data_IF_222986737209
#
_entry.id   IF_222986737209
#
_cell.length_a   1.000
_cell.length_b   1.000
_cell.length_c   1.000
_cell.angle_alpha   90.00
_cell.angle_beta   90.00
_cell.angle_gamma   90.00
#
_symmetry.space_group_name_H-M   'P 1'
#
loop_
_entity.id
_entity.type
_entity.pdbx_description
1 polymer ?
#
# COMPACT_ATOMS: atom_id res chain seq x y z
N UNK A 1 0.64 -17.81 26.27
CA UNK A 1 1.66 -17.19 26.16
C UNK A 1 2.53 -18.50 26.47
N UNK A 2 3.86 -18.85 25.65
CA UNK A 2 4.38 -19.75 26.37
C UNK A 2 5.91 -19.57 26.60
N UNK A 3 6.28 -19.47 27.79
CA UNK A 3 7.84 -19.74 28.24
C UNK A 3 8.63 -20.15 28.32
N UNK A 4 9.96 -20.24 27.54
CA UNK A 4 10.90 -20.56 27.21
C UNK A 4 12.33 -20.41 28.19
N UNK A 5 12.85 -21.17 28.87
CA UNK A 5 14.03 -21.01 29.97
C UNK A 5 15.48 -21.44 29.50
N UNK A 6 16.07 -21.70 29.84
CA UNK A 6 16.73 -22.04 30.33
C UNK A 6 17.66 -22.96 31.52
N UNK A 7 18.15 -24.14 32.15
CA UNK A 7 18.20 -24.51 33.46
C UNK A 7 19.50 -23.96 33.68
N UNK A 8 20.65 -23.60 33.13
CA UNK A 8 21.71 -23.07 33.11
C UNK A 8 21.52 -21.62 34.67
N UNK A 9 22.17 -21.88 35.60
CA UNK A 9 22.94 -20.95 36.49
C UNK A 9 23.55 -19.57 35.92
N UNK A 10 24.08 -19.60 35.17
CA UNK A 10 24.19 -18.65 34.22
C UNK A 10 23.13 -17.82 33.56
N UNK A 11 22.09 -18.25 33.49
CA UNK A 11 21.26 -17.52 32.57
C UNK A 11 19.84 -17.04 33.99
N UNK A 12 20.25 -17.35 35.20
CA UNK A 12 19.31 -17.14 35.87
C UNK A 12 18.50 -16.05 36.03
N UNK A 13 19.20 -14.85 35.81
CA UNK A 13 18.43 -13.63 35.89
C UNK A 13 17.57 -13.31 34.88
N UNK A 14 17.73 -13.77 33.46
CA UNK A 14 16.77 -13.88 32.60
C UNK A 14 15.87 -14.35 32.83
N UNK A 15 15.96 -15.98 33.00
CA UNK A 15 15.07 -16.73 33.51
C UNK A 15 14.21 -16.19 34.65
N UNK A 16 14.33 -15.58 35.53
CA UNK A 16 14.10 -14.53 36.85
C UNK A 16 12.78 -14.03 36.27
N UNK A 17 13.61 -13.10 35.04
CA UNK A 17 12.79 -11.40 34.80
C UNK A 17 11.80 -12.32 33.28
N UNK A 18 12.00 -13.42 32.87
CA UNK A 18 11.08 -13.58 31.96
C UNK A 18 9.62 -14.85 32.82
N UNK A 19 9.71 -15.56 33.93
CA UNK A 19 8.77 -16.20 35.02
C UNK A 19 7.99 -15.07 35.48
N UNK A 20 8.62 -13.58 35.61
CA UNK A 20 8.10 -12.63 36.60
C UNK A 20 6.86 -12.08 35.43
N UNK A 21 7.12 -12.16 34.02
CA UNK A 21 6.47 -11.56 33.21
C UNK A 21 5.45 -12.78 32.37
N UNK A 22 5.71 -13.64 32.35
CA UNK A 22 4.46 -14.78 32.51
C UNK A 22 3.43 -15.10 34.12
N UNK A 23 4.12 -14.79 34.88
CA UNK A 23 3.16 -14.95 36.02
C UNK A 23 2.23 -13.35 36.18
N UNK A 24 2.85 -12.08 35.77
CA UNK A 24 1.79 -10.99 35.05
C UNK A 24 1.05 -11.14 33.82
N UNK A 25 1.60 -11.88 32.78
CA UNK A 25 0.69 -12.65 31.82
C UNK A 25 -0.73 -13.13 32.18
N UNK A 26 -0.06 -14.30 33.18
CA UNK A 26 -1.53 -14.76 33.74
C UNK A 26 -2.39 -14.11 34.14
N UNK A 27 -2.38 -13.00 34.49
CA UNK A 27 -3.63 -12.31 34.89
C UNK A 27 -4.37 -11.51 34.54
N UNK A 28 -4.04 -11.32 32.85
CA UNK A 28 -4.75 -10.86 31.68
C UNK A 28 -5.90 -12.03 31.46
N UNK A 29 -7.20 -10.81 31.59
CA UNK A 29 -8.36 -11.42 31.24
C UNK A 29 -8.58 -10.74 29.80
N UNK A 30 -8.75 -11.58 28.87
CA UNK A 30 -9.40 -11.34 27.51
C UNK A 30 -11.06 -11.73 27.78
N UNK A 31 -11.98 -11.00 27.08
CA UNK A 31 -13.11 -11.36 26.58
C UNK A 31 -13.72 -11.29 25.19
N UNK A 32 -13.20 -12.57 24.37
CA UNK A 32 -12.95 -12.56 23.26
C UNK A 32 -14.21 -12.38 22.57
N UNK A 33 -14.60 -11.80 21.78
CA UNK A 33 -15.66 -11.39 21.56
C UNK A 33 -15.27 -11.70 19.57
N UNK A 34 -16.65 -12.85 19.23
CA UNK A 34 -16.29 -13.30 17.83
C UNK A 34 -16.42 -12.07 17.05
N UNK A 35 -15.40 -11.77 15.80
CA UNK A 35 -15.59 -10.87 14.53
C UNK A 35 -16.57 -11.37 13.78
N UNK A 36 -17.76 -11.43 13.93
CA UNK A 36 -18.78 -11.87 13.20
C UNK A 36 -18.90 -10.32 12.33
N UNK A 37 -18.28 -9.78 11.77
CA UNK A 37 -18.79 -9.03 10.01
C UNK A 37 -19.58 -9.98 9.26
N UNK A 38 -20.53 -9.81 10.02
CA UNK A 38 -22.20 -9.79 8.54
C UNK A 38 -22.07 -8.72 8.04
N UNK A 39 -22.52 -9.31 6.74
CA UNK A 39 -21.94 -8.57 5.52
C UNK A 39 -23.12 -7.74 4.97
N UNK A 40 -23.95 -7.36 6.12
CA UNK A 40 -25.41 -7.38 6.17
C UNK A 40 -25.43 -5.59 6.46
N UNK A 41 -24.57 -5.36 7.41
CA UNK A 41 -24.55 -3.94 8.25
C UNK A 41 -23.47 -2.80 7.01
N UNK A 42 -24.28 -3.09 5.95
CA UNK A 42 -23.35 -1.92 4.83
C UNK A 42 -24.35 -0.51 5.35
N UNK A 43 -24.76 -0.53 6.01
CA UNK A 43 -25.84 0.70 6.28
C UNK A 43 -24.60 1.86 6.42
N UNK A 44 -23.54 1.45 7.31
CA UNK A 44 -22.81 2.59 8.13
C UNK A 44 -21.66 3.06 6.61
N UNK A 45 -21.44 2.12 5.18
CA UNK A 45 -20.95 2.64 4.24
C UNK A 45 -21.05 3.93 3.45
N UNK A 46 -22.39 4.92 3.57
CA UNK A 46 -22.94 5.37 2.82
C UNK A 46 -22.05 6.74 3.35
N UNK A 47 -21.89 6.28 4.99
CA UNK A 47 -21.84 7.48 5.92
C UNK A 47 -20.38 7.95 6.04
N UNK A 48 -19.73 6.77 5.58
CA UNK A 48 -18.38 7.07 5.65
C UNK A 48 -17.47 7.25 4.38
N UNK A 49 -18.39 7.05 3.38
CA UNK A 49 -17.95 7.43 1.79
C UNK A 49 -18.27 8.61 2.02
N UNK A 50 -19.51 9.37 2.52
CA UNK A 50 -19.83 10.92 2.63
C UNK A 50 -19.00 11.68 3.85
N UNK A 51 -18.08 11.07 4.84
CA UNK A 51 -17.18 11.63 5.92
C UNK A 51 -15.75 12.05 4.87
N UNK A 52 -15.45 10.65 4.06
CA UNK A 52 -14.22 10.70 3.33
C UNK A 52 -14.30 12.05 2.03
N UNK A 53 -15.45 11.86 1.72
CA UNK A 53 -15.56 13.27 0.22
C UNK A 53 -15.64 14.29 0.89
N UNK A 54 -16.24 14.92 2.24
CA UNK A 54 -16.42 15.96 3.06
C UNK A 54 -14.16 16.33 3.37
N UNK A 55 -13.48 15.14 4.22
CA UNK A 55 -12.15 15.48 4.51
C UNK A 55 -11.66 15.62 2.75
N UNK A 56 -11.46 14.85 1.88
CA UNK A 56 -11.55 15.28 0.23
C UNK A 56 -11.16 16.66 0.40
N UNK A 57 -12.28 17.52 0.22
CA UNK A 57 -12.68 18.58 -0.13
C UNK A 57 -12.09 19.72 0.44
N UNK A 58 -12.20 19.33 1.93
CA UNK A 58 -11.68 20.19 3.05
C UNK A 58 -9.92 20.51 2.69
N UNK A 59 -9.38 19.29 2.21
CA UNK A 59 -7.72 18.70 2.36
C UNK A 59 -7.59 19.54 1.12
N UNK A 60 -8.83 19.61 -0.21
CA UNK A 60 -8.18 20.18 -1.57
C UNK A 60 -8.11 21.90 -1.40
N UNK A 61 -9.19 22.03 -1.00
CA UNK A 61 -9.51 24.04 0.14
C UNK A 61 -7.96 23.82 0.26
N UNK A 62 -7.39 22.92 1.42
CA UNK A 62 -6.03 23.77 1.69
C UNK A 62 -5.21 23.42 1.39
N UNK A 63 -5.41 22.98 0.16
CA UNK A 63 -4.25 22.85 -0.81
C UNK A 63 -4.12 23.92 -2.01
N UNK A 64 -5.59 24.22 -2.18
CA UNK A 64 -5.04 25.62 -2.64
C UNK A 64 -5.07 27.07 -2.75
N UNK A 65 -5.32 27.25 -1.02
CA UNK A 65 -5.08 28.15 -0.36
C UNK A 65 -3.50 28.24 -0.03
N UNK A 66 -2.74 27.36 -0.03
CA UNK A 66 -2.03 26.94 0.37
C UNK A 66 -0.93 27.47 -1.22
N UNK A 67 -1.23 26.78 -2.27
CA UNK A 67 -0.74 27.40 -2.98
C UNK A 67 -1.12 28.69 -3.59
N UNK A 68 -1.96 29.41 -3.51
CA UNK A 68 -2.80 30.92 -3.73
C UNK A 68 -1.31 31.84 -2.70
N UNK A 69 -1.52 31.39 -1.30
CA UNK A 69 -0.67 32.03 -0.40
C UNK A 69 1.20 32.15 -0.86
N UNK A 70 1.43 30.79 -1.67
CA UNK A 70 2.94 30.95 -2.04
C UNK A 70 3.11 32.12 -3.25
N UNK A 71 2.11 32.51 -4.11
CA UNK A 71 2.19 32.82 -5.09
C UNK A 71 2.04 34.81 -4.90
N UNK A 72 2.16 35.18 -3.57
CA UNK A 72 2.46 36.62 -3.71
C UNK A 72 4.06 36.61 -3.92
N UNK A 73 4.01 37.59 -4.37
CA UNK A 73 5.68 37.91 -4.92
C UNK A 73 6.19 38.92 -3.93
N UNK A 74 7.28 38.67 -2.61
CA UNK A 74 7.62 38.64 -1.57
C UNK A 74 9.11 39.68 -2.21
N UNK A 75 9.29 40.74 -2.37
CA UNK A 75 10.56 41.70 -3.17
C UNK A 75 12.02 41.74 -2.32
N UNK A 76 11.99 40.58 -1.28
CA UNK A 76 12.98 41.02 -0.16
C UNK A 76 14.08 40.26 -0.24
N UNK A 77 13.74 39.21 -0.86
CA UNK A 77 15.18 37.62 -0.90
C UNK A 77 15.93 38.02 -1.77
N UNK A 78 16.85 39.07 -2.54
CA UNK A 78 17.65 39.39 -3.82
C UNK A 78 19.08 39.58 -3.24
N UNK A 79 19.56 38.73 -1.74
CA UNK A 79 20.93 38.84 -1.75
C UNK A 79 21.38 37.30 -0.94
N UNK A 80 20.96 36.00 -1.30
CA UNK A 80 21.32 34.82 -1.37
C UNK A 80 21.35 34.36 -2.64
N UNK A 81 22.43 34.91 -3.76
CA UNK A 81 22.69 34.34 -5.00
C UNK A 81 24.55 33.84 -4.83
N UNK A 82 24.59 33.15 -4.01
CA UNK A 82 26.21 32.50 -4.63
C UNK A 82 26.02 30.71 -4.98
N UNK A 83 26.40 30.11 -5.81
CA UNK A 83 26.40 28.75 -6.27
C UNK A 83 25.47 27.97 -6.40
N UNK A 84 25.60 27.07 -7.88
CA UNK A 84 26.06 27.07 -8.52
C UNK A 84 24.78 26.61 -10.18
N UNK A 85 24.68 27.34 -10.96
CA UNK A 85 24.72 26.95 -12.50
C UNK A 85 23.98 25.81 -12.70
N UNK A 86 22.76 26.40 -13.75
CA UNK A 86 21.76 25.72 -15.42
C UNK A 86 21.22 24.25 -14.84
N UNK A 87 19.91 24.19 -14.91
CA UNK A 87 19.12 24.24 -15.88
C UNK A 87 19.60 23.66 -17.21
N UNK A 88 18.69 22.38 -17.00
CA UNK A 88 18.20 21.99 -18.52
C UNK A 88 16.95 21.72 -18.21
N UNK A 89 15.89 22.39 -18.02
CA UNK A 89 14.32 22.13 -18.38
C UNK A 89 14.36 20.74 -20.02
N UNK A 90 13.60 19.62 -19.84
CA UNK A 90 12.55 19.11 -20.59
C UNK A 90 11.76 18.17 -19.98
N UNK A 91 10.24 19.40 -19.69
CA UNK A 91 9.17 18.97 -19.97
C UNK A 91 8.78 17.85 -20.60
N UNK A 92 7.50 17.39 -20.37
CA UNK A 92 7.17 16.26 -21.11
C UNK A 92 6.92 15.01 -20.37
N UNK A 93 5.53 14.32 -20.13
CA UNK A 93 4.30 13.95 -20.73
C UNK A 93 4.11 12.40 -21.15
N UNK A 94 3.21 11.52 -19.95
CA UNK A 94 3.21 10.18 -20.24
C UNK A 94 2.01 9.73 -21.73
N UNK A 95 2.29 9.51 -22.54
CA UNK A 95 1.77 9.24 -23.69
C UNK A 95 0.90 7.43 -23.37
N UNK A 96 -0.76 7.49 -23.58
CA UNK A 96 -1.10 6.25 -23.46
C UNK A 96 -0.87 5.31 -24.05
N UNK A 97 0.56 4.95 -24.70
CA UNK A 97 0.69 4.03 -25.53
C UNK A 97 1.89 3.19 -24.82
N UNK A 98 1.90 2.35 -23.65
CA UNK A 98 2.45 1.80 -22.87
C UNK A 98 3.90 1.33 -23.27
N UNK A 99 4.45 1.92 -23.71
CA UNK A 99 6.12 1.59 -23.46
C UNK A 99 6.72 2.30 -22.85
N UNK A 100 7.65 1.16 -22.00
CA UNK A 100 8.77 1.10 -20.90
C UNK A 100 10.27 2.07 -21.31
N UNK A 101 10.27 2.80 -21.06
CA UNK A 101 11.44 3.80 -21.20
C UNK A 101 11.93 3.71 -19.87
N UNK A 102 13.15 2.99 -19.47
CA UNK A 102 14.27 2.84 -18.36
C UNK A 102 14.53 4.44 -18.11
N UNK A 103 14.40 4.37 -16.92
CA UNK A 103 15.17 6.17 -16.06
C UNK A 103 15.15 5.79 -14.83
N UNK A 104 16.83 5.27 -15.12
CA UNK A 104 17.67 5.26 -13.33
C UNK A 104 16.79 6.65 -12.47
N UNK A 105 16.03 6.42 -11.81
CA UNK A 105 15.95 7.29 -10.47
C UNK A 105 16.16 6.11 -9.02
N UNK A 106 16.32 5.64 -8.63
CA UNK A 106 16.46 4.92 -7.84
C UNK A 106 17.01 5.36 -5.70
N UNK A 107 17.37 6.52 -5.93
CA UNK A 107 18.36 7.07 -4.69
C UNK A 107 17.18 7.91 -4.57
N UNK A 108 16.40 9.37 -4.75
CA UNK A 108 15.87 10.15 -4.25
C UNK A 108 14.57 9.63 -3.65
N UNK A 109 13.36 8.83 -4.04
CA UNK A 109 12.66 8.13 -3.14
C UNK A 109 12.80 7.54 -1.69
N UNK A 110 13.99 7.11 -1.60
CA UNK A 110 15.01 6.26 -0.08
C UNK A 110 14.54 7.24 0.98
N UNK A 111 14.81 8.51 0.75
CA UNK A 111 14.87 9.64 1.57
C UNK A 111 13.61 10.28 2.12
N UNK A 112 12.51 10.39 1.01
CA UNK A 112 11.39 10.92 1.67
C UNK A 112 10.34 9.78 2.50
N UNK A 113 10.87 8.78 2.71
CA UNK A 113 10.18 8.04 3.23
C UNK A 113 10.98 7.44 5.09
N UNK A 114 12.22 7.79 5.45
CA UNK A 114 12.50 7.31 6.23
C UNK A 114 12.86 5.72 6.80
N UNK A 115 12.60 5.00 5.28
CA UNK A 115 12.51 3.66 5.47
C UNK A 115 14.48 3.18 5.19
N UNK A 116 14.58 2.22 6.04
CA UNK A 116 15.87 1.72 5.76
C UNK A 116 16.03 0.62 4.71
N UNK A 117 16.80 0.34 4.09
CA UNK A 117 17.42 -0.50 2.98
C UNK A 117 16.70 -1.36 2.82
N UNK A 118 16.44 -2.06 4.09
CA UNK A 118 15.86 -3.76 4.32
C UNK A 118 14.04 -3.31 3.76
N UNK A 119 13.71 -2.28 4.53
CA UNK A 119 12.57 -2.44 3.92
C UNK A 119 11.63 -1.70 2.56
N UNK A 120 12.90 -1.35 2.07
CA UNK A 120 12.82 -0.98 0.24
C UNK A 120 12.98 -2.42 -0.18
N UNK A 121 13.81 -3.36 0.06
CA UNK A 121 13.66 -4.50 -0.52
C UNK A 121 12.30 -5.53 -0.42
N UNK A 122 11.96 -5.41 0.95
CA UNK A 122 10.90 -6.13 1.24
C UNK A 122 9.34 -5.19 0.21
N UNK A 123 9.65 -4.26 0.39
CA UNK A 123 8.49 -3.25 -0.74
C UNK A 123 8.33 -3.77 -2.01
N UNK A 124 9.84 -3.98 -2.88
CA UNK A 124 9.73 -5.02 -3.94
C UNK A 124 9.49 -6.23 -4.23
N UNK A 125 9.85 -6.90 -3.16
CA UNK A 125 9.70 -8.49 -3.52
C UNK A 125 7.72 -8.40 -3.01
N UNK A 126 7.29 -7.57 -2.41
CA UNK A 126 5.67 -7.30 -2.05
C UNK A 126 5.08 -7.17 -3.57
N UNK A 127 6.06 -5.82 -4.18
CA UNK A 127 5.38 -5.01 -5.61
C UNK A 127 5.19 -6.59 -6.33
N UNK A 128 6.96 -7.01 -6.93
CA UNK A 128 6.99 -8.57 -7.59
C UNK A 128 5.79 -9.25 -7.46
N UNK A 129 5.96 -9.80 -6.27
CA UNK A 129 4.80 -10.78 -5.85
C UNK A 129 3.13 -10.28 -6.36
N UNK A 130 3.45 -8.99 -6.18
CA UNK A 130 1.34 -8.61 -6.66
C UNK A 130 1.29 -8.30 -7.80
N UNK A 131 2.46 -8.02 -8.86
CA UNK A 131 2.69 -8.44 -10.19
C UNK A 131 2.32 -9.91 -10.68
N UNK A 132 3.29 -10.68 -10.09
CA UNK A 132 2.58 -11.98 -10.39
C UNK A 132 1.23 -12.38 -10.19
N UNK A 133 0.77 -12.26 -9.52
CA UNK A 133 -0.46 -12.72 -8.90
C UNK A 133 -1.65 -12.55 -9.83
N UNK A 134 -1.26 -11.03 -9.99
CA UNK A 134 -2.39 -10.42 -10.90
C UNK A 134 -2.43 -11.09 -12.73
N UNK A 135 -0.79 -11.06 -12.96
CA UNK A 135 -0.78 -11.72 -14.50
C UNK A 135 -1.49 -13.13 -14.17
N UNK A 136 -1.36 -14.04 -13.05
CA UNK A 136 -1.35 -15.65 -12.96
C UNK A 136 -3.17 -15.16 -12.75
N UNK A 137 -4.47 -14.02 -11.73
CA UNK A 137 -5.42 -14.23 -12.00
C UNK A 137 -5.72 -13.76 -13.86
N UNK A 138 -5.05 -13.11 -14.46
CA UNK A 138 -5.55 -12.56 -15.65
C UNK A 138 -5.39 -13.74 -16.61
N UNK A 139 -4.46 -14.90 -16.26
CA UNK A 139 -4.79 -15.95 -17.59
C UNK A 139 -5.38 -16.63 -16.88
N UNK A 140 -6.28 -17.20 -15.65
CA UNK A 140 -7.13 -17.57 -15.22
C UNK A 140 -8.70 -17.00 -16.00
N UNK A 141 -8.75 -15.48 -16.01
CA UNK A 141 -9.90 -15.42 -16.37
C UNK A 141 -10.23 -15.49 -17.98
N UNK A 142 -8.79 -15.52 -18.89
CA UNK A 142 -8.78 -15.97 -20.24
C UNK A 142 -8.91 -17.34 -20.61
N UNK A 143 -8.61 -18.16 -19.57
CA UNK A 143 -8.81 -19.80 -19.83
C UNK A 143 -10.33 -19.84 -20.07
N UNK A 144 -10.93 -19.31 -18.62
CA UNK A 144 -12.17 -19.54 -18.42
C UNK A 144 -13.28 -18.87 -19.26
N UNK A 145 -12.85 -17.30 -20.10
CA UNK A 145 -13.59 -17.11 -21.03
C UNK A 145 -13.21 -18.12 -22.45
N UNK A 146 -12.54 -18.48 -22.52
CA UNK A 146 -12.32 -19.56 -23.83
C UNK A 146 -13.22 -20.61 -23.90
N UNK A 147 -13.23 -21.27 -22.02
CA UNK A 147 -14.34 -22.54 -21.96
C UNK A 147 -15.66 -22.16 -22.30
N UNK A 148 -16.00 -21.03 -21.75
CA UNK A 148 -17.52 -20.74 -22.17
C UNK A 148 -17.73 -20.37 -23.84
N UNK A 149 -16.86 -19.61 -24.26
CA UNK A 149 -17.02 -19.41 -25.42
C UNK A 149 -17.35 -20.86 -26.15
N UNK A 150 -16.21 -21.92 -25.89
CA UNK A 150 -16.72 -23.35 -26.49
C UNK A 150 -17.85 -23.86 -25.81
N UNK A 151 -17.90 -23.88 -24.47
CA UNK A 151 -19.43 -24.59 -24.52
C UNK A 151 -20.78 -23.83 -24.84
N UNK A 152 -20.63 -21.92 -25.28
CA UNK A 152 -21.65 -22.24 -26.18
C UNK A 152 -21.59 -22.38 -27.82
N UNK A 153 -20.27 -22.85 -28.05
CA UNK A 153 -20.33 -23.19 -29.86
C UNK A 153 -20.61 -24.85 -29.88
N UNK A 154 -20.44 -25.30 -28.72
CA UNK A 154 -21.27 -26.41 -28.67
C UNK A 154 -22.59 -26.70 -28.71
N UNK A 155 -23.29 -25.79 -27.54
CA UNK A 155 -24.90 -25.50 -27.72
C UNK A 155 -25.68 -25.12 -29.07
N UNK A 156 -24.75 -24.04 -29.36
CA UNK A 156 -25.44 -23.82 -30.90
C UNK A 156 -25.00 -25.01 -31.75
N UNK A 157 -24.25 -25.37 -32.11
CA UNK A 157 -23.71 -26.66 -33.05
C UNK A 157 -25.03 -27.83 -32.40
N UNK A 158 -25.49 -28.31 -31.14
CA UNK A 158 -25.89 -29.07 -30.91
C UNK A 158 -27.62 -28.58 -31.14
N UNK A 159 -27.99 -27.47 -31.24
CA UNK A 159 -29.10 -26.51 -31.87
C UNK A 159 -29.80 -26.60 -32.97
N UNK A 160 -28.98 -26.55 -34.01
CA UNK A 160 -28.82 -26.73 -35.23
C UNK A 160 -28.97 -28.10 -35.93
N UNK A 161 -28.48 -29.39 -35.23
CA UNK A 161 -29.00 -30.50 -35.69
C UNK A 161 -30.21 -31.39 -35.63
N UNK A 162 -31.07 -30.53 -35.05
CA UNK A 162 -32.66 -31.03 -34.90
C UNK A 162 -33.38 -29.94 -35.99
#
# INVERSE_FOLDING_TARGET
MIVNLSPSSMQWEETHNSLKYADRAKSIRVDPKLNLRRNEDTSHLPQVVQSLRAELDQLKKQLVDAQQQNASPNPRLSMASMNTKDMSSHRLSVNINGNLVETSTNEMGRSIMGLSDDDWLILKDVQQWLTQKFNELKHYAHIKAEVMQQQTKLLSNAATLQ
#
